data_IF_943826387782
#
_entry.id   IF_943826387782
#
_cell.length_a   1.000
_cell.length_b   1.000
_cell.length_c   1.000
_cell.angle_alpha   90.00
_cell.angle_beta   90.00
_cell.angle_gamma   90.00
#
_symmetry.space_group_name_H-M   'P 1'
#
loop_
_entity.id
_entity.type
_entity.pdbx_description
1 polymer ?
#
# COMPACT_ATOMS: atom_id res chain seq x y z
N UNK A 1 33.93 28.61 -29.29
CA UNK A 1 33.26 28.93 -28.12
C UNK A 1 32.05 28.76 -27.88
N UNK A 2 32.20 28.27 -26.46
CA UNK A 2 31.08 28.04 -25.61
C UNK A 2 30.84 28.64 -24.88
N UNK A 3 29.06 29.00 -25.65
CA UNK A 3 28.75 29.98 -25.19
C UNK A 3 27.99 29.81 -23.97
N UNK A 4 28.24 30.89 -22.83
CA UNK A 4 27.63 31.07 -21.31
C UNK A 4 26.45 31.18 -21.43
N UNK A 5 25.70 30.47 -20.73
CA UNK A 5 24.28 30.22 -20.48
C UNK A 5 23.79 30.92 -18.98
N UNK A 6 23.25 31.87 -18.68
CA UNK A 6 22.65 31.98 -17.32
C UNK A 6 21.21 31.50 -17.14
N UNK A 7 20.66 30.71 -16.36
CA UNK A 7 19.36 29.98 -16.33
C UNK A 7 18.69 31.16 -14.99
N UNK A 8 17.77 32.19 -15.34
CA UNK A 8 17.64 33.35 -14.79
C UNK A 8 15.65 32.68 -14.31
N UNK A 9 15.52 31.65 -14.16
CA UNK A 9 13.91 30.45 -13.82
C UNK A 9 13.26 31.41 -12.60
N UNK A 10 13.25 31.65 -12.17
CA UNK A 10 13.16 32.04 -10.56
C UNK A 10 11.71 32.71 -11.15
N UNK A 11 12.32 33.95 -11.05
CA UNK A 11 11.10 34.97 -11.59
C UNK A 11 10.35 34.73 -12.97
N UNK A 12 10.53 34.07 -13.41
CA UNK A 12 9.33 33.53 -14.91
C UNK A 12 8.56 32.47 -14.03
N UNK A 13 9.34 31.57 -13.46
CA UNK A 13 8.09 30.67 -12.58
C UNK A 13 7.32 31.45 -11.65
N UNK A 14 7.73 32.31 -11.09
CA UNK A 14 6.82 33.45 -10.03
C UNK A 14 5.64 34.13 -10.98
N UNK A 15 6.17 35.18 -12.14
CA UNK A 15 5.67 35.40 -12.71
C UNK A 15 4.03 34.80 -13.70
N UNK A 16 4.43 33.44 -13.64
CA UNK A 16 3.72 32.55 -13.91
C UNK A 16 2.42 31.90 -12.95
N UNK A 17 2.96 32.16 -11.56
CA UNK A 17 2.25 31.84 -10.59
C UNK A 17 1.38 33.03 -10.13
N UNK A 18 1.98 34.25 -10.63
CA UNK A 18 0.94 35.61 -10.46
C UNK A 18 -0.17 35.72 -11.79
N UNK A 19 0.03 34.88 -13.00
CA UNK A 19 -0.79 34.63 -13.96
C UNK A 19 -1.91 34.26 -13.32
N UNK A 20 -1.51 32.83 -12.66
CA UNK A 20 -2.50 31.88 -12.23
C UNK A 20 -3.28 32.74 -10.92
N UNK A 21 -3.00 32.93 -10.67
CA UNK A 21 -3.66 33.99 -9.37
C UNK A 21 -4.52 34.99 -9.49
N UNK A 22 -4.15 36.18 -10.81
CA UNK A 22 -4.40 36.77 -11.26
C UNK A 22 -5.71 36.60 -12.07
N UNK A 23 -5.72 35.46 -12.75
CA UNK A 23 -6.86 34.88 -13.73
C UNK A 23 -7.02 35.79 -15.06
N UNK A 24 -6.46 36.77 -15.39
CA UNK A 24 -5.96 38.03 -16.22
C UNK A 24 -5.67 37.06 -17.51
N UNK A 25 -6.62 37.53 -18.35
CA UNK A 25 -7.01 37.05 -19.79
C UNK A 25 -7.14 35.15 -20.32
N UNK A 26 -8.01 35.04 -18.90
CA UNK A 26 -8.32 33.32 -18.65
C UNK A 26 -9.07 33.14 -20.00
N UNK A 27 -9.02 31.63 -20.74
CA UNK A 27 -10.37 31.45 -21.38
C UNK A 27 -10.22 30.25 -21.63
N UNK A 28 -10.19 29.67 -20.25
CA UNK A 28 -10.11 27.92 -19.98
C UNK A 28 -10.87 28.19 -18.75
N UNK A 29 -11.96 27.63 -18.15
CA UNK A 29 -12.90 26.81 -17.22
C UNK A 29 -12.57 25.79 -16.60
N UNK A 30 -11.82 25.17 -15.73
CA UNK A 30 -12.22 23.76 -15.40
C UNK A 30 -13.01 23.58 -14.36
N UNK A 31 -13.88 23.07 -14.25
CA UNK A 31 -14.52 22.54 -13.27
C UNK A 31 -14.35 21.63 -12.71
N UNK A 32 -14.54 21.63 -11.11
CA UNK A 32 -13.78 20.14 -10.40
C UNK A 32 -15.46 20.22 -9.16
N UNK A 33 -16.28 19.47 -9.04
CA UNK A 33 -17.61 19.57 -8.08
C UNK A 33 -18.18 20.69 -8.14
N UNK A 34 -18.01 21.24 -7.04
CA UNK A 34 -18.72 23.08 -7.37
C UNK A 34 -17.73 23.99 -7.57
N UNK A 35 -16.32 23.65 -7.54
CA UNK A 35 -15.49 24.72 -8.07
C UNK A 35 -15.01 24.89 -9.38
N UNK A 36 -14.57 26.08 -9.64
CA UNK A 36 -13.90 26.54 -10.97
C UNK A 36 -13.13 26.97 -11.32
N UNK A 37 -11.97 26.94 -12.01
CA UNK A 37 -10.81 26.97 -11.96
C UNK A 37 -10.79 27.66 -13.31
N UNK A 38 -10.31 29.15 -13.20
CA UNK A 38 -9.87 29.83 -14.49
C UNK A 38 -8.48 29.86 -14.54
N UNK A 39 -8.23 29.43 -16.18
CA UNK A 39 -6.89 28.93 -16.30
C UNK A 39 -6.90 29.32 -18.22
N UNK A 40 -5.22 29.21 -18.64
CA UNK A 40 -4.92 29.46 -19.81
C UNK A 40 -4.66 28.23 -20.56
N UNK A 41 -5.38 28.44 -21.71
CA UNK A 41 -5.03 27.36 -22.42
C UNK A 41 -3.70 27.02 -22.89
N UNK A 42 -2.92 27.69 -23.40
CA UNK A 42 -0.94 28.05 -23.90
C UNK A 42 -0.44 27.28 -22.70
N UNK A 43 -0.85 27.14 -21.82
CA UNK A 43 0.23 27.07 -20.87
C UNK A 43 -0.71 25.74 -19.97
N UNK A 44 -1.82 25.41 -20.20
CA UNK A 44 -2.22 23.86 -20.18
C UNK A 44 -1.76 22.64 -21.14
N UNK A 45 -1.78 23.19 -22.95
CA UNK A 45 -1.38 22.50 -23.80
C UNK A 45 -0.39 22.34 -24.23
N UNK A 46 0.71 23.47 -23.45
CA UNK A 46 2.21 22.83 -23.71
C UNK A 46 2.15 22.08 -22.51
N UNK A 47 2.17 22.10 -21.43
CA UNK A 47 2.48 21.53 -19.78
C UNK A 47 1.80 20.29 -19.72
N UNK A 48 0.43 19.60 -20.28
CA UNK A 48 -0.02 18.19 -20.24
C UNK A 48 -0.35 17.92 -21.30
N UNK A 49 -0.28 16.62 -22.16
CA UNK A 49 -0.80 15.69 -23.16
C UNK A 49 -1.85 15.82 -23.08
N UNK A 50 -3.29 15.57 -21.47
CA UNK A 50 -4.57 15.53 -21.14
C UNK A 50 -4.93 16.67 -21.70
N UNK A 51 -4.53 17.91 -21.22
CA UNK A 51 -5.25 19.24 -21.62
C UNK A 51 -4.60 19.73 -23.32
N UNK A 52 -4.01 19.07 -23.54
CA UNK A 52 -3.68 18.98 -25.41
C UNK A 52 -4.45 18.62 -25.55
N UNK A 53 -5.04 17.23 -25.29
CA UNK A 53 -5.87 16.64 -25.94
C UNK A 53 -7.35 17.36 -26.08
N UNK A 54 -7.67 17.65 -24.86
CA UNK A 54 -8.80 18.24 -23.88
C UNK A 54 -8.91 19.47 -25.04
N UNK A 55 -8.23 20.30 -25.13
CA UNK A 55 -8.59 21.18 -25.54
C UNK A 55 -8.46 21.71 -27.36
N UNK A 56 -8.09 20.45 -27.72
CA UNK A 56 -8.37 20.35 -29.18
C UNK A 56 -9.66 19.79 -29.62
N UNK A 57 -9.95 18.85 -28.70
CA UNK A 57 -11.55 18.29 -29.23
C UNK A 57 -12.73 19.27 -28.49
N UNK A 58 -12.71 20.24 -27.73
CA UNK A 58 -13.71 21.12 -26.55
C UNK A 58 -14.17 22.30 -27.72
N UNK A 59 -15.37 22.43 -28.17
CA UNK A 59 -16.10 23.90 -28.10
C UNK A 59 -15.56 24.75 -27.32
N UNK A 60 -16.04 25.64 -28.12
CA UNK A 60 -15.41 27.27 -27.56
C UNK A 60 -16.90 27.59 -27.19
N UNK A 61 -17.36 27.92 -25.81
CA UNK A 61 -18.68 28.78 -26.25
C UNK A 61 -18.17 30.02 -25.58
N UNK A 62 -18.58 31.44 -26.34
CA UNK A 62 -18.49 32.77 -25.72
C UNK A 62 -16.90 32.82 -25.43
N UNK A 63 -15.81 32.36 -26.71
CA UNK A 63 -14.20 32.41 -26.44
C UNK A 63 -14.06 31.42 -25.40
N UNK A 64 -15.05 30.95 -24.62
CA UNK A 64 -14.55 30.04 -23.22
C UNK A 64 -14.26 28.60 -23.39
N UNK A 65 -13.57 27.37 -23.31
CA UNK A 65 -13.47 26.31 -23.71
C UNK A 65 -13.82 25.69 -21.82
N UNK A 66 -14.92 25.42 -21.78
CA UNK A 66 -15.00 24.59 -20.55
C UNK A 66 -14.86 23.52 -20.07
N UNK A 67 -14.11 22.52 -19.27
CA UNK A 67 -13.58 21.11 -19.33
C UNK A 67 -14.29 20.92 -17.84
N UNK A 68 -14.66 19.86 -17.70
CA UNK A 68 -15.53 18.74 -16.56
C UNK A 68 -14.50 17.96 -16.26
N UNK A 69 -14.04 18.13 -14.90
CA UNK A 69 -13.31 16.36 -14.23
C UNK A 69 -14.19 15.99 -13.66
N UNK A 70 -14.33 14.78 -13.85
CA UNK A 70 -14.92 13.89 -12.36
C UNK A 70 -13.80 13.06 -11.77
N UNK A 71 -14.33 12.54 -10.50
CA UNK A 71 -13.86 11.97 -9.54
C UNK A 71 -11.96 12.41 -9.27
N UNK A 72 -12.12 13.42 -9.11
CA UNK A 72 -10.63 14.52 -8.88
C UNK A 72 -10.54 15.29 -7.88
N UNK A 73 -9.89 15.16 -6.60
CA UNK A 73 -9.80 15.80 -5.55
C UNK A 73 -8.80 17.20 -5.93
N UNK A 74 -10.20 18.18 -5.61
CA UNK A 74 -9.59 19.33 -5.38
C UNK A 74 -8.22 19.99 -4.68
N UNK A 75 -8.42 19.43 -3.91
CA UNK A 75 -6.81 19.96 -3.36
C UNK A 75 -5.77 19.07 -3.84
N UNK A 76 -5.54 18.22 -4.76
CA UNK A 76 -4.90 17.34 -5.59
C UNK A 76 -4.55 18.39 -6.67
N UNK A 77 -5.44 18.84 -7.24
CA UNK A 77 -5.55 19.53 -8.56
C UNK A 77 -5.38 20.73 -8.15
N UNK A 78 -5.15 21.52 -7.07
CA UNK A 78 -4.72 23.05 -7.03
C UNK A 78 -3.46 22.22 -6.76
N UNK A 79 -2.50 21.66 -6.51
CA UNK A 79 -1.12 21.41 -6.24
C UNK A 79 -0.86 21.44 -7.72
N UNK A 80 -1.13 19.84 -8.82
CA UNK A 80 -1.27 19.75 -9.96
C UNK A 80 -1.08 21.30 -11.07
N UNK A 81 -1.91 22.13 -10.56
CA UNK A 81 -2.21 23.11 -11.28
C UNK A 81 -1.02 24.36 -11.22
N UNK A 82 -1.01 24.30 -9.92
CA UNK A 82 0.52 25.08 -9.44
C UNK A 82 1.75 24.89 -9.96
N UNK A 83 2.25 23.70 -9.98
CA UNK A 83 3.06 22.84 -10.84
C UNK A 83 2.89 23.35 -12.56
N UNK A 84 1.91 23.12 -12.98
CA UNK A 84 1.94 22.90 -14.46
C UNK A 84 2.31 24.61 -14.73
N UNK A 85 1.82 25.00 -13.97
CA UNK A 85 2.06 26.94 -14.64
C UNK A 85 3.68 27.21 -13.89
N UNK A 86 3.96 26.74 -12.44
CA UNK A 86 5.25 26.98 -11.99
C UNK A 86 6.73 26.30 -12.34
N UNK A 87 5.96 24.66 -12.58
CA UNK A 87 7.41 23.76 -12.67
C UNK A 87 7.90 23.44 -10.92
N UNK A 88 7.09 24.02 -9.67
CA UNK A 88 7.74 23.92 -8.41
C UNK A 88 6.31 22.78 -7.98
N UNK A 89 6.83 22.22 -6.95
CA UNK A 89 6.53 21.78 -5.88
C UNK A 89 6.69 21.82 -4.38
N UNK A 90 5.84 21.74 -3.64
CA UNK A 90 5.66 21.53 -2.32
C UNK A 90 4.92 20.58 -1.97
N UNK A 91 5.75 19.57 -1.04
CA UNK A 91 4.64 18.49 -0.45
C UNK A 91 4.64 18.16 0.99
N UNK A 92 5.66 19.16 1.66
CA UNK A 92 5.66 19.26 3.20
C UNK A 92 4.52 19.65 3.97
N UNK A 93 4.01 19.16 4.91
CA UNK A 93 2.59 19.36 5.26
C UNK A 93 1.78 18.83 4.81
N UNK A 94 1.20 18.81 3.63
CA UNK A 94 0.21 18.14 3.49
C UNK A 94 -0.07 16.54 3.50
N UNK A 95 -1.28 16.55 3.47
CA UNK A 95 -1.98 14.83 4.25
C UNK A 95 -1.29 13.95 2.70
N UNK A 96 -1.03 12.29 3.69
CA UNK A 96 -0.17 11.71 2.38
C UNK A 96 -1.37 11.20 1.38
N UNK A 97 -2.81 10.96 1.80
CA UNK A 97 -3.44 10.78 0.86
C UNK A 97 -3.85 11.83 -0.35
N UNK A 98 -3.88 13.48 -0.22
CA UNK A 98 -3.64 14.09 -1.25
C UNK A 98 -2.61 14.06 -1.45
N UNK A 99 -1.51 13.62 -1.62
CA UNK A 99 -0.20 13.56 -2.35
C UNK A 99 -0.59 12.33 -3.12
N UNK A 100 -1.19 10.94 -2.26
CA UNK A 100 -1.52 9.73 -3.20
C UNK A 100 -2.34 10.50 -4.70
N UNK A 101 -3.44 10.67 -4.00
CA UNK A 101 -4.28 11.39 -5.20
C UNK A 101 -3.76 12.53 -6.14
N UNK A 102 -2.66 13.14 -6.12
CA UNK A 102 -2.00 14.11 -6.78
C UNK A 102 -1.05 12.83 -7.34
N UNK A 103 -0.39 11.78 -6.84
CA UNK A 103 0.34 11.07 -7.85
C UNK A 103 -0.95 9.88 -9.27
N UNK A 104 -1.79 10.05 -8.95
CA UNK A 104 -3.14 9.43 -9.78
C UNK A 104 -3.44 10.50 -10.61
N UNK A 105 -3.65 11.55 -10.69
CA UNK A 105 -3.75 12.66 -10.71
C UNK A 105 -2.29 13.20 -11.65
N UNK A 106 -1.37 13.08 -11.32
CA UNK A 106 -0.16 13.67 -12.30
C UNK A 106 0.34 12.50 -13.64
N UNK A 107 -0.05 11.30 -13.46
CA UNK A 107 -0.25 10.20 -14.36
C UNK A 107 -1.81 10.49 -15.27
N UNK A 108 -2.64 10.75 -15.02
CA UNK A 108 -3.72 11.09 -15.96
C UNK A 108 -3.36 12.62 -16.96
N UNK A 109 -3.16 13.28 -15.85
CA UNK A 109 -2.45 14.61 -16.58
C UNK A 109 -1.21 14.29 -17.99
N UNK A 110 -0.37 13.41 -17.85
CA UNK A 110 0.89 12.77 -18.74
C UNK A 110 1.95 13.91 -18.10
N UNK A 111 2.04 13.74 -16.75
CA UNK A 111 3.04 14.72 -16.99
C UNK A 111 4.27 13.62 -15.62
N UNK A 112 4.84 12.80 -16.87
CA UNK A 112 5.58 11.64 -16.31
C UNK A 112 6.88 12.49 -14.87
N UNK A 113 7.45 13.26 -15.33
CA UNK A 113 8.95 13.77 -14.33
C UNK A 113 7.85 14.12 -12.90
N UNK A 114 6.94 14.27 -12.86
CA UNK A 114 6.08 14.72 -11.68
C UNK A 114 5.52 13.29 -11.19
N UNK A 115 5.42 12.41 -11.74
CA UNK A 115 4.78 11.08 -11.64
C UNK A 115 5.92 10.50 -10.94
N UNK A 116 7.20 10.64 -11.60
CA UNK A 116 8.55 9.72 -11.11
C UNK A 116 8.67 10.51 -9.91
N UNK A 117 8.80 11.44 -9.41
CA UNK A 117 9.50 12.67 -8.23
C UNK A 117 8.24 12.07 -7.25
N UNK A 118 7.13 12.43 -7.34
CA UNK A 118 5.80 11.79 -5.71
C UNK A 118 6.17 10.34 -5.48
N UNK A 119 6.33 9.14 -6.79
CA UNK A 119 6.53 8.01 -6.23
C UNK A 119 8.00 7.97 -4.97
N UNK A 120 9.40 8.42 -5.72
CA UNK A 120 10.51 8.55 -4.80
C UNK A 120 9.70 9.31 -3.52
N UNK A 121 9.18 10.62 -3.57
CA UNK A 121 8.70 10.95 -2.76
C UNK A 121 7.90 10.24 -1.41
N UNK A 122 7.24 9.53 -2.04
CA UNK A 122 6.24 8.74 -1.27
C UNK A 122 6.96 7.25 -0.53
N UNK A 123 7.76 6.87 -1.23
CA UNK A 123 8.65 6.20 -0.84
C UNK A 123 9.81 6.03 0.35
N UNK A 124 10.27 7.34 0.06
CA UNK A 124 11.14 7.73 0.70
C UNK A 124 10.97 8.34 2.06
N UNK A 125 10.15 9.28 2.14
CA UNK A 125 9.90 9.78 3.15
C UNK A 125 8.08 9.10 3.77
N UNK A 126 7.16 8.40 2.79
CA UNK A 126 5.91 8.06 3.70
C UNK A 126 5.62 6.69 3.60
N UNK A 127 6.37 6.01 3.39
CA UNK A 127 6.23 4.57 3.46
C UNK A 127 5.84 3.67 4.69
N UNK A 128 5.64 4.30 5.81
CA UNK A 128 4.79 3.82 6.54
C UNK A 128 2.93 4.19 6.27
N UNK A 129 2.78 5.37 5.86
CA UNK A 129 1.36 5.38 5.36
C UNK A 129 1.03 4.41 3.85
N UNK A 130 2.40 3.96 2.84
CA UNK A 130 2.35 3.16 2.12
C UNK A 130 1.85 2.15 2.53
N UNK A 131 2.39 1.12 3.52
CA UNK A 131 2.49 0.20 4.14
C UNK A 131 1.28 0.01 5.15
N UNK A 132 0.54 1.07 5.62
CA UNK A 132 -0.67 1.46 6.53
C UNK A 132 -2.21 1.09 5.37
N UNK A 133 -1.52 1.62 4.22
CA UNK A 133 -2.71 1.59 3.28
C UNK A 133 -2.21 0.59 1.73
N UNK A 134 -2.02 -0.16 2.46
CA UNK A 134 -0.93 -1.03 1.22
C UNK A 134 -2.37 -1.95 -0.02
N UNK A 135 -3.59 -2.58 0.33
CA UNK A 135 -4.49 -2.85 -0.42
C UNK A 135 -5.10 -1.83 -1.32
N UNK A 136 -4.75 -0.27 -1.24
CA UNK A 136 -5.31 0.71 -2.09
C UNK A 136 -4.12 0.74 -2.93
N UNK A 137 -3.20 1.09 -2.32
CA UNK A 137 -1.66 1.24 -3.08
C UNK A 137 -1.01 0.67 -3.92
N UNK A 138 -1.07 -0.62 -3.78
CA UNK A 138 -1.25 -1.91 -4.48
C UNK A 138 -1.78 -2.04 -5.50
N UNK A 139 -3.54 -1.91 -5.54
CA UNK A 139 -4.19 -1.59 -6.44
C UNK A 139 -4.38 -0.72 -7.23
N UNK A 140 -3.88 0.56 -7.19
CA UNK A 140 -3.57 1.62 -7.37
C UNK A 140 -2.78 1.52 -8.56
N UNK A 141 -0.89 1.13 -7.94
CA UNK A 141 0.17 0.56 -8.58
C UNK A 141 -0.03 -0.19 -10.00
N UNK A 142 -0.78 -0.98 -9.86
CA UNK A 142 -0.94 -2.08 -10.98
C UNK A 142 -2.35 -1.31 -12.14
N UNK A 143 -2.46 -0.32 -11.71
CA UNK A 143 -3.72 0.51 -12.93
C UNK A 143 -2.96 1.07 -13.84
N UNK A 144 -1.87 1.16 -13.66
CA UNK A 144 -1.10 1.91 -14.76
C UNK A 144 0.29 1.25 -14.92
N UNK A 145 0.96 1.37 -15.90
CA UNK A 145 2.54 0.76 -16.16
C UNK A 145 3.75 1.99 -15.57
N UNK A 146 3.30 3.11 -15.64
CA UNK A 146 3.67 4.44 -15.29
C UNK A 146 3.93 4.36 -13.63
N UNK A 147 3.47 3.57 -13.01
CA UNK A 147 3.77 3.38 -11.51
C UNK A 147 5.26 2.44 -11.12
N UNK A 148 6.14 1.95 -12.06
CA UNK A 148 7.37 1.15 -11.10
C UNK A 148 8.05 0.77 -10.67
N UNK A 149 8.15 2.20 -9.81
CA UNK A 149 8.56 2.33 -8.42
C UNK A 149 7.70 2.43 -7.03
N UNK A 150 6.20 2.46 -7.22
CA UNK A 150 5.33 1.67 -6.20
C UNK A 150 5.02 0.12 -6.50
N UNK A 151 5.15 -0.57 -8.02
CA UNK A 151 4.80 -1.13 -8.30
C UNK A 151 6.37 -2.31 -7.51
N UNK A 152 7.39 -1.58 -7.87
CA UNK A 152 8.26 -2.64 -6.91
C UNK A 152 8.22 -2.56 -5.94
N UNK A 153 8.45 -1.42 -5.27
CA UNK A 153 8.15 -1.61 -3.28
C UNK A 153 6.90 -2.52 -3.22
N UNK A 154 5.45 -2.64 -3.71
CA UNK A 154 4.64 -3.27 -3.12
C UNK A 154 4.90 -5.14 -3.21
N UNK A 155 5.55 -4.88 -4.83
CA UNK A 155 6.28 -6.57 -4.89
C UNK A 155 7.28 -7.03 -4.05
N UNK A 156 8.35 -6.30 -3.60
CA UNK A 156 9.04 -6.35 -2.69
C UNK A 156 8.76 -6.90 -1.01
N UNK A 157 7.58 -6.08 -0.71
CA UNK A 157 6.67 -6.67 0.70
C UNK A 157 6.04 -7.76 0.24
N UNK A 158 4.97 -7.85 -0.79
CA UNK A 158 4.58 -8.95 -0.84
C UNK A 158 5.48 -10.43 -1.11
N UNK A 159 6.95 -10.39 -1.98
CA UNK A 159 6.99 -11.40 -1.93
C UNK A 159 7.95 -12.28 -0.53
N UNK A 160 8.26 -11.28 0.97
CA UNK A 160 8.09 -11.56 2.24
C UNK A 160 6.67 -11.81 2.29
N UNK A 161 6.19 -10.44 2.60
CA UNK A 161 4.57 -10.43 3.73
C UNK A 161 3.42 -10.60 2.88
N UNK A 162 2.97 -11.89 2.08
CA UNK A 162 1.80 -11.41 1.31
C UNK A 162 0.60 -11.69 2.31
N UNK A 163 0.57 -12.16 3.45
CA UNK A 163 -0.65 -11.34 4.25
C UNK A 163 -1.10 -10.17 4.24
N UNK A 164 -0.01 -9.13 4.19
CA UNK A 164 -0.19 -7.68 3.92
C UNK A 164 -1.66 -7.32 3.47
N UNK A 165 -2.10 -8.11 2.17
CA UNK A 165 -2.66 -8.00 1.40
C UNK A 165 -3.94 -8.96 1.24
N UNK A 166 -3.36 -10.04 1.70
CA UNK A 166 -4.30 -11.43 1.68
C UNK A 166 -5.60 -11.37 2.29
N UNK A 167 -4.76 -11.01 3.84
CA UNK A 167 -5.11 -11.29 5.13
C UNK A 167 -6.12 -9.76 5.33
N UNK A 168 -6.39 -8.87 4.37
CA UNK A 168 -6.58 -7.01 4.53
C UNK A 168 -8.19 -7.59 4.04
N UNK A 169 -9.46 -7.02 4.81
CA UNK A 169 -10.26 -6.71 4.33
C UNK A 169 -11.11 -6.27 3.59
N UNK A 170 -9.43 -5.06 3.02
CA UNK A 170 -9.72 -4.52 1.63
C UNK A 170 -9.34 -5.20 0.42
N UNK A 171 -9.22 -6.35 0.65
CA UNK A 171 -8.43 -7.43 -0.40
C UNK A 171 -9.36 -7.68 -1.57
N UNK A 172 -10.80 -8.41 -1.04
CA UNK A 172 -11.86 -7.91 -2.40
C UNK A 172 -12.42 -6.62 -3.20
N UNK A 173 -11.62 -5.31 -2.39
CA UNK A 173 -11.90 -4.47 -3.38
C UNK A 173 -10.86 -3.95 -4.21
N UNK A 174 -9.80 -4.75 -4.28
CA UNK A 174 -8.67 -4.92 -4.83
C UNK A 174 -8.85 -5.37 -6.67
N UNK A 175 -8.74 -4.39 -7.77
CA UNK A 175 -8.92 -4.65 -9.32
C UNK A 175 -8.10 -5.85 -9.59
N UNK A 176 -8.85 -6.35 -10.73
CA UNK A 176 -8.67 -7.30 -11.20
C UNK A 176 -7.40 -7.68 -12.11
N UNK A 177 -6.49 -6.95 -12.36
CA UNK A 177 -5.46 -6.56 -12.86
C UNK A 177 -4.31 -6.36 -11.64
N UNK A 178 -4.33 -6.10 -10.86
CA UNK A 178 -3.78 -6.22 -9.08
C UNK A 178 -3.68 -7.96 -9.07
N UNK A 179 -5.08 -8.76 -9.19
CA UNK A 179 -5.21 -9.72 -8.58
C UNK A 179 -3.79 -10.62 -9.24
N UNK A 180 -4.41 -10.69 -11.05
CA UNK A 180 -3.38 -11.41 -11.69
C UNK A 180 -2.02 -10.74 -11.75
N UNK A 181 -1.42 -9.53 -11.65
CA UNK A 181 -0.17 -9.70 -11.21
C UNK A 181 0.23 -10.06 -9.68
N UNK A 182 -0.35 -10.09 -8.75
CA UNK A 182 -0.25 -10.83 -7.60
C UNK A 182 -0.05 -12.60 -7.67
N UNK A 183 -1.20 -13.37 -8.59
CA UNK A 183 -1.37 -14.37 -9.41
C UNK A 183 -0.02 -15.39 -9.82
N UNK A 184 0.78 -14.15 -11.25
CA UNK A 184 1.66 -14.42 -11.65
C UNK A 184 3.09 -14.57 -10.94
N UNK A 185 2.92 -14.10 -9.70
CA UNK A 185 4.52 -14.12 -8.71
C UNK A 185 4.72 -15.58 -8.77
N UNK A 186 5.98 -16.05 -8.76
CA UNK A 186 6.69 -16.84 -8.52
C UNK A 186 7.04 -17.36 -6.74
N UNK A 187 7.11 -16.16 -6.21
CA UNK A 187 7.84 -15.86 -4.94
C UNK A 187 6.51 -15.58 -3.55
N UNK A 188 5.98 -15.58 -4.09
CA UNK A 188 4.90 -15.76 -3.10
C UNK A 188 5.33 -16.73 -2.12
N UNK A 189 5.33 -16.23 -0.43
CA UNK A 189 5.38 -17.31 0.68
C UNK A 189 3.71 -17.59 1.24
N UNK A 190 2.91 -18.22 0.36
CA UNK A 190 1.44 -19.08 0.89
C UNK A 190 1.50 -20.12 0.20
N UNK A 191 0.64 -21.08 1.19
CA UNK A 191 0.16 -22.12 0.16
C UNK A 191 -0.39 -22.01 -1.16
N UNK A 192 -0.64 -22.74 -2.36
CA UNK A 192 -1.61 -22.48 -3.09
C UNK A 192 -2.83 -22.68 -2.78
N UNK A 193 -3.10 -23.35 -2.17
CA UNK A 193 -4.93 -23.76 -1.68
C UNK A 193 -4.90 -22.73 -0.86
N UNK A 194 -4.87 -21.87 -0.58
CA UNK A 194 -4.67 -20.97 0.87
C UNK A 194 -5.18 -19.60 -0.64
N UNK A 195 -4.23 -19.73 -1.76
CA UNK A 195 -4.49 -18.54 -2.98
C UNK A 195 -5.57 -18.63 -3.29
N UNK A 196 -6.18 -20.08 -4.00
CA UNK A 196 -7.08 -20.29 -4.11
C UNK A 196 -8.54 -19.97 -3.59
N UNK A 197 -8.76 -20.54 -1.74
CA UNK A 197 -9.85 -19.47 -0.80
C UNK A 197 -9.86 -18.11 -1.08
N UNK A 198 -8.78 -17.70 -1.06
CA UNK A 198 -8.72 -16.04 -1.71
C UNK A 198 -9.21 -15.38 -2.90
N UNK A 199 -8.66 -16.20 -4.05
CA UNK A 199 -9.68 -16.03 -5.69
C UNK A 199 -11.20 -16.42 -5.58
N UNK A 200 -11.33 -17.36 -4.87
CA UNK A 200 -12.66 -17.63 -4.70
C UNK A 200 -13.56 -16.22 -3.93
N UNK A 201 -13.14 -16.16 -2.77
CA UNK A 201 -13.19 -14.97 -1.86
C UNK A 201 -13.58 -14.03 -2.83
N UNK A 202 -12.66 -13.49 -3.47
CA UNK A 202 -12.41 -12.32 -4.07
C UNK A 202 -13.41 -12.10 -5.85
N UNK A 203 -13.79 -13.53 -6.07
CA UNK A 203 -14.50 -13.84 -7.45
C UNK A 203 -16.15 -14.00 -6.97
N UNK A 204 -16.05 -14.01 -5.74
CA UNK A 204 -17.50 -13.95 -5.07
C UNK A 204 -18.15 -12.65 -4.72
N UNK A 205 -16.82 -11.80 -4.25
CA UNK A 205 -17.65 -10.52 -3.88
C UNK A 205 -17.78 -9.78 -5.18
N UNK A 206 -16.78 -9.90 -6.49
CA UNK A 206 -16.92 -9.58 -7.41
C UNK A 206 -18.17 -10.08 -8.66
N UNK A 207 -18.99 -10.90 -7.89
CA UNK A 207 -20.22 -11.75 -8.75
C UNK A 207 -21.50 -11.43 -8.31
N UNK A 208 -21.84 -10.66 -8.55
CA UNK A 208 -23.17 -10.18 -7.91
C UNK A 208 -24.28 -11.36 -8.13
N UNK A 209 -25.15 -11.40 -7.20
CA UNK A 209 -26.23 -11.73 -6.68
C UNK A 209 -25.86 -13.36 -6.36
N UNK A 210 -25.08 -13.84 -5.98
CA UNK A 210 -24.28 -15.38 -5.68
C UNK A 210 -25.14 -16.05 -4.45
N UNK A 211 -25.75 -16.62 -4.03
CA UNK A 211 -25.91 -17.44 -3.06
C UNK A 211 -24.91 -17.76 -2.14
N UNK A 212 -25.07 -17.35 -0.78
CA UNK A 212 -23.97 -17.86 0.02
C UNK A 212 -23.87 -19.29 0.39
N UNK A 213 -24.83 -20.09 0.12
CA UNK A 213 -24.63 -21.39 0.45
C UNK A 213 -24.58 -22.07 -1.19
N UNK A 214 -23.24 -22.96 -1.38
CA UNK A 214 -22.97 -23.07 -2.68
C UNK A 214 -24.12 -24.74 -3.41
N UNK A 215 -24.74 -24.98 -2.56
CA UNK A 215 -26.18 -26.36 -2.93
C UNK A 215 -27.17 -25.15 -3.47
N UNK A 216 -27.11 -23.75 -3.35
CA UNK A 216 -28.39 -23.04 -4.09
C UNK A 216 -27.81 -22.73 -5.41
N UNK A 217 -26.58 -22.63 -5.94
CA UNK A 217 -26.02 -22.57 -7.00
C UNK A 217 -26.48 -23.39 -8.06
N UNK A 218 -26.85 -22.21 -9.16
CA UNK A 218 -27.36 -22.96 -10.51
C UNK A 218 -26.07 -22.69 -11.20
N UNK A 219 -26.61 -23.08 -12.23
CA UNK A 219 -25.32 -23.10 -13.43
C UNK A 219 -24.93 -21.94 -14.06
N UNK A 220 -26.47 -20.98 -14.06
CA UNK A 220 -25.52 -19.75 -14.62
C UNK A 220 -24.90 -19.09 -13.24
N UNK A 221 -25.09 -19.13 -12.02
CA UNK A 221 -24.21 -18.73 -11.14
C UNK A 221 -22.71 -19.14 -11.40
N UNK A 222 -22.41 -20.42 -11.33
CA UNK A 222 -20.97 -20.77 -12.07
C UNK A 222 -20.36 -19.86 -13.18
N UNK A 223 -21.41 -20.10 -13.94
CA UNK A 223 -20.90 -19.32 -15.27
C UNK A 223 -20.31 -17.91 -15.07
N UNK A 224 -21.36 -17.40 -14.35
CA UNK A 224 -21.33 -15.80 -13.78
C UNK A 224 -19.96 -15.94 -13.08
N UNK A 225 -19.79 -16.62 -12.10
CA UNK A 225 -18.33 -16.65 -11.41
C UNK A 225 -16.98 -17.19 -12.39
N UNK A 226 -17.16 -17.91 -12.88
CA UNK A 226 -16.15 -18.66 -13.99
C UNK A 226 -15.92 -17.06 -15.01
N UNK A 227 -16.89 -16.28 -15.29
CA UNK A 227 -17.08 -15.42 -16.55
C UNK A 227 -15.78 -14.02 -15.56
N UNK A 228 -15.97 -13.77 -13.99
CA UNK A 228 -15.47 -12.69 -13.26
C UNK A 228 -14.22 -13.33 -12.99
N UNK A 229 -13.76 -14.98 -12.93
CA UNK A 229 -12.28 -15.41 -12.84
C UNK A 229 -11.81 -15.60 -13.90
N UNK A 230 -12.19 -15.65 -15.15
CA UNK A 230 -11.64 -16.18 -16.07
C UNK A 230 -10.14 -15.99 -16.28
N UNK A 231 -9.81 -14.97 -16.19
CA UNK A 231 -7.88 -14.62 -16.36
C UNK A 231 -6.99 -15.08 -14.96
N UNK A 232 -7.90 -15.32 -14.02
CA UNK A 232 -7.79 -16.14 -12.76
C UNK A 232 -7.33 -17.27 -12.74
N UNK A 233 -8.23 -18.00 -12.91
CA UNK A 233 -8.24 -19.78 -12.85
C UNK A 233 -7.10 -19.89 -13.61
N UNK A 234 -6.45 -19.98 -14.67
CA UNK A 234 -5.42 -19.96 -15.22
C UNK A 234 -3.96 -20.09 -14.40
N UNK A 235 -3.85 -19.07 -13.99
CA UNK A 235 -3.01 -18.68 -12.70
C UNK A 235 -2.68 -19.53 -11.25
N UNK A 236 -3.60 -20.61 -11.35
CA UNK A 236 -3.55 -21.33 -10.01
C UNK A 236 -2.71 -22.34 -10.37
N UNK A 237 -2.01 -23.05 -9.54
CA UNK A 237 -0.83 -23.67 -9.99
C UNK A 237 -1.84 -24.89 -9.24
N UNK A 238 -2.68 -25.96 -9.79
CA UNK A 238 -3.55 -26.65 -8.82
C UNK A 238 -2.86 -28.02 -8.93
N UNK A 239 -1.78 -28.40 -9.75
CA UNK A 239 -1.05 -29.42 -9.82
C UNK A 239 0.23 -29.23 -8.40
N UNK A 240 0.08 -27.91 -7.56
CA UNK A 240 0.79 -28.38 -6.45
C UNK A 240 0.36 -28.19 -5.29
N UNK A 241 -1.36 -28.32 -5.02
CA UNK A 241 -2.32 -28.56 -4.37
C UNK A 241 -2.10 -30.06 -3.20
N UNK A 242 -2.28 -30.51 -2.37
CA UNK A 242 -2.70 -31.31 -2.06
C UNK A 242 -3.91 -32.28 -2.16
N UNK A 243 -3.88 -33.44 -2.78
CA UNK A 243 -5.55 -33.59 -3.33
C UNK A 243 -6.33 -33.80 -1.95
N UNK A 244 -5.80 -33.66 -0.82
CA UNK A 244 -6.90 -33.03 0.27
C UNK A 244 -7.48 -31.81 0.30
N UNK A 245 -6.42 -31.26 -0.82
CA UNK A 245 -6.94 -29.71 -0.21
C UNK A 245 -7.55 -29.89 -1.90
N UNK A 246 -7.71 -29.93 -3.00
CA UNK A 246 -8.33 -29.71 -4.12
C UNK A 246 -9.88 -30.67 -4.21
N UNK A 247 -9.77 -31.67 -2.85
CA UNK A 247 -11.08 -32.16 -2.58
C UNK A 247 -11.95 -31.47 -2.08
N UNK A 248 -11.45 -30.98 -0.94
CA UNK A 248 -12.09 -29.43 0.16
C UNK A 248 -12.10 -28.73 -0.46
N UNK A 249 -11.56 -27.91 -1.38
CA UNK A 249 -11.47 -26.35 -1.57
C UNK A 249 -12.12 -26.05 -2.84
N UNK A 250 -11.31 -27.35 -4.37
CA UNK A 250 -11.38 -26.81 -5.73
C UNK A 250 -12.58 -27.52 -6.05
N UNK A 251 -12.77 -29.02 -5.40
CA UNK A 251 -13.92 -29.89 -6.06
C UNK A 251 -15.06 -29.19 -5.84
N UNK A 252 -15.59 -28.99 -4.94
CA UNK A 252 -17.21 -27.77 -5.06
C UNK A 252 -17.11 -26.65 -6.32
N UNK A 253 -16.53 -26.42 -6.49
CA UNK A 253 -15.93 -25.35 -8.09
C UNK A 253 -16.00 -25.76 -9.26
N UNK A 254 -15.74 -27.22 -9.23
CA UNK A 254 -15.26 -27.98 -10.43
C UNK A 254 -15.69 -27.43 -11.76
N UNK A 255 -16.66 -26.65 -11.39
CA UNK A 255 -18.06 -26.11 -12.82
C UNK A 255 -17.26 -24.77 -13.79
N UNK A 256 -16.82 -24.31 -12.55
CA UNK A 256 -15.70 -22.86 -13.35
C UNK A 256 -14.55 -23.62 -13.96
N UNK A 257 -13.84 -24.37 -13.60
CA UNK A 257 -12.54 -25.10 -14.57
C UNK A 257 -12.79 -25.32 -15.87
N UNK A 258 -14.18 -25.74 -16.13
CA UNK A 258 -14.33 -26.26 -17.07
C UNK A 258 -13.97 -28.16 -17.18
N UNK A 259 -14.67 -28.73 -18.05
CA UNK A 259 -14.09 -30.52 -18.31
C UNK A 259 -12.77 -30.65 -18.52
N UNK A 260 -12.31 -30.45 -19.08
CA UNK A 260 -10.79 -30.34 -19.59
C UNK A 260 -9.90 -30.38 -18.35
N UNK A 261 -9.78 -29.17 -17.68
CA UNK A 261 -9.29 -28.94 -16.85
C UNK A 261 -9.46 -29.66 -15.64
N UNK A 262 -10.70 -29.85 -15.26
CA UNK A 262 -11.02 -30.78 -13.95
C UNK A 262 -10.82 -31.95 -13.96
N UNK A 263 -10.52 -33.11 -15.24
CA UNK A 263 -10.19 -34.16 -15.45
C UNK A 263 -8.88 -34.05 -15.62
N UNK A 264 -7.90 -33.89 -16.29
CA UNK A 264 -6.22 -33.61 -15.73
C UNK A 264 -6.02 -33.44 -14.37
N UNK A 265 -7.23 -32.73 -13.66
CA UNK A 265 -6.49 -32.43 -12.01
C UNK A 265 -7.01 -33.60 -11.43
N UNK A 266 -8.20 -34.18 -12.41
CA UNK A 266 -8.85 -35.59 -11.19
C UNK A 266 -7.69 -36.45 -11.56
N UNK A 267 -7.20 -36.92 -12.61
CA UNK A 267 -6.28 -37.60 -13.28
C UNK A 267 -4.85 -37.86 -12.72
N UNK A 268 -4.62 -36.59 -12.14
CA UNK A 268 -3.13 -36.61 -11.75
C UNK A 268 -3.63 -36.39 -10.53
N UNK A 269 -4.53 -36.57 -9.52
CA UNK A 269 -4.65 -36.99 -8.50
C UNK A 269 -4.75 -38.73 -8.24
N UNK A 270 -5.03 -39.06 -9.05
CA UNK A 270 -5.44 -41.15 -8.95
C UNK A 270 -3.95 -41.13 -9.50
N UNK A 271 -3.45 -40.55 -10.45
CA UNK A 271 -2.41 -41.29 -11.33
C UNK A 271 -1.40 -39.73 -11.38
N UNK A 272 -0.13 -39.85 -10.78
CA UNK A 272 0.95 -38.98 -10.43
C UNK A 272 1.42 -38.75 -12.11
N UNK A 273 1.71 -39.69 -12.67
CA UNK A 273 2.63 -39.94 -13.34
C UNK A 273 1.67 -39.56 -14.70
N UNK A 274 0.70 -40.07 -14.63
CA UNK A 274 -0.32 -40.18 -15.79
C UNK A 274 -0.15 -38.53 -16.88
N UNK A 275 0.32 -38.87 -18.36
CA UNK A 275 -0.45 -37.74 -19.20
C UNK A 275 -1.33 -36.87 -19.38
N UNK A 276 -1.49 -35.30 -18.89
CA UNK A 276 -2.56 -34.87 -19.20
C UNK A 276 -2.52 -33.41 -20.47
N UNK A 277 -2.92 -32.56 -21.00
CA UNK A 277 -3.47 -31.80 -21.95
C UNK A 277 -3.21 -30.42 -21.22
N UNK A 278 -3.61 -30.40 -20.10
CA UNK A 278 -3.10 -29.00 -19.09
C UNK A 278 -1.91 -28.62 -18.73
N UNK A 279 -1.63 -27.42 -18.96
CA UNK A 279 0.15 -26.47 -18.76
C UNK A 279 -0.12 -27.02 -17.09
N UNK A 280 0.97 -27.61 -16.91
CA UNK A 280 1.56 -27.33 -15.30
C UNK A 280 2.47 -26.31 -15.25
N UNK A 281 1.71 -25.58 -14.64
CA UNK A 281 2.55 -24.37 -13.79
C UNK A 281 3.54 -24.83 -12.84
N UNK A 282 4.86 -24.47 -12.32
CA UNK A 282 5.87 -24.93 -11.52
C UNK A 282 5.25 -24.46 -9.82
N UNK A 283 5.69 -25.08 -9.05
CA UNK A 283 5.69 -24.64 -7.47
C UNK A 283 6.04 -23.17 -7.23
N UNK A 284 5.57 -22.38 -6.61
CA UNK A 284 6.13 -21.33 -5.82
C UNK A 284 7.06 -21.36 -5.23
N UNK A 285 8.34 -20.60 -5.45
CA UNK A 285 9.49 -20.72 -5.04
C UNK A 285 9.30 -20.56 -3.30
N UNK A 286 9.25 -21.42 -2.43
CA UNK A 286 9.47 -21.21 -1.07
C UNK A 286 10.76 -20.47 -0.63
N UNK A 287 11.15 -19.20 -0.06
CA UNK A 287 12.35 -19.08 0.67
C UNK A 287 12.36 -20.10 1.86
N UNK A 288 13.01 -20.82 1.56
CA UNK A 288 13.05 -21.53 3.04
C UNK A 288 13.12 -20.49 3.98
N UNK A 289 12.73 -20.30 5.24
CA UNK A 289 12.42 -19.33 6.08
C UNK A 289 13.46 -19.61 6.90
N UNK A 290 15.36 -19.55 6.51
CA UNK A 290 16.03 -19.02 7.51
C UNK A 290 15.73 -17.43 7.49
N UNK A 291 14.53 -18.05 8.45
CA UNK A 291 14.59 -16.53 9.08
C UNK A 291 16.10 -16.24 9.70
N UNK A 292 16.44 -15.00 9.29
CA UNK A 292 18.18 -15.15 10.10
C UNK A 292 17.54 -15.32 11.14
N UNK A 293 18.49 -16.03 11.62
CA UNK A 293 19.43 -16.58 13.33
C UNK A 293 19.11 -14.80 13.34
N UNK A 294 17.99 -14.04 13.79
CA UNK A 294 18.45 -13.07 14.52
C UNK A 294 19.29 -14.02 16.16
N UNK A 295 20.65 -13.65 15.72
CA UNK A 295 21.32 -13.61 17.07
C UNK A 295 21.36 -12.31 17.62
N UNK A 296 20.07 -12.56 18.45
CA UNK A 296 19.64 -11.42 19.48
C UNK A 296 20.24 -11.72 20.51
N UNK A 297 21.28 -11.74 20.37
CA UNK A 297 22.27 -11.06 21.63
C UNK A 297 22.30 -9.76 22.22
N UNK A 298 20.55 -9.12 21.76
CA UNK A 298 20.54 -7.79 22.50
C UNK A 298 20.93 -7.63 24.11
N UNK A 299 22.05 -7.28 24.25
CA UNK A 299 22.97 -7.29 25.16
C UNK A 299 22.12 -6.33 26.51
N UNK A 300 21.01 -7.20 27.02
CA UNK A 300 20.51 -6.46 27.99
C UNK A 300 21.11 -5.96 28.89
N UNK A 301 20.88 -4.38 28.96
CA UNK A 301 21.51 -2.82 29.49
C UNK A 301 20.65 -2.95 30.93
N UNK A 302 19.49 -3.82 31.01
CA UNK A 302 18.74 -3.74 32.44
C UNK A 302 19.45 -4.70 33.34
N UNK A 303 19.47 -3.39 34.93
CA UNK A 303 19.82 -4.20 36.33
C UNK A 303 18.51 -4.23 36.88
N UNK A 304 17.48 -4.53 36.11
CA UNK A 304 15.62 -4.57 36.89
C UNK A 304 15.43 -5.54 36.87
N UNK A 305 15.46 -5.34 34.76
CA UNK A 305 14.73 -7.61 34.24
C UNK A 305 15.81 -7.92 33.46
N UNK A 306 15.45 -8.98 33.65
CA UNK A 306 15.94 -10.09 33.09
C UNK A 306 15.52 -10.51 31.20
N UNK A 307 15.90 -11.35 30.55
CA UNK A 307 15.97 -11.72 29.16
C UNK A 307 14.10 -12.40 29.48
N UNK A 308 13.62 -13.16 30.53
CA UNK A 308 12.43 -13.67 30.75
C UNK A 308 11.27 -12.56 30.76
N UNK A 309 11.43 -11.48 31.31
CA UNK A 309 10.51 -10.43 31.93
C UNK A 309 10.86 -9.90 30.17
N UNK A 310 11.71 -9.85 29.32
CA UNK A 310 11.59 -9.14 27.98
C UNK A 310 10.48 -9.99 27.22
N UNK A 311 10.65 -11.51 26.77
CA UNK A 311 9.71 -11.87 26.27
C UNK A 311 8.51 -12.04 26.82
N UNK A 312 8.15 -11.69 28.64
CA UNK A 312 6.77 -11.85 28.50
C UNK A 312 5.88 -10.99 28.34
N UNK A 313 7.32 -9.01 28.45
CA UNK A 313 6.44 -8.23 28.35
C UNK A 313 6.18 -7.98 26.59
N UNK A 314 7.04 -8.75 26.15
CA UNK A 314 6.45 -8.65 24.33
C UNK A 314 5.60 -9.26 24.33
N UNK A 315 5.23 -10.22 24.53
CA UNK A 315 3.88 -10.96 24.65
C UNK A 315 2.50 -10.17 25.16
N UNK A 316 2.84 -9.57 25.80
CA UNK A 316 1.52 -8.29 26.68
C UNK A 316 1.69 -7.14 25.48
N UNK A 317 2.92 -6.54 25.10
CA UNK A 317 2.51 -5.49 23.77
C UNK A 317 1.79 -6.25 22.46
N UNK A 318 1.94 -7.38 22.01
CA UNK A 318 1.48 -8.45 21.06
C UNK A 318 -0.07 -8.73 21.35
N UNK A 319 -0.20 -8.38 22.81
CA UNK A 319 -1.23 -9.14 22.95
C UNK A 319 -1.09 -10.70 22.64
N UNK A 320 -0.48 -11.16 22.69
CA UNK A 320 0.09 -12.97 22.04
C UNK A 320 0.12 -13.66 23.23
N UNK A 321 -1.10 -14.82 22.95
CA UNK A 321 -1.80 -15.69 24.29
C UNK A 321 -0.69 -16.04 25.33
N UNK A 322 0.31 -16.06 24.82
CA UNK A 322 1.80 -17.39 25.41
C UNK A 322 2.95 -16.69 25.27
N UNK A 323 3.53 -16.64 26.13
CA UNK A 323 4.91 -15.89 26.82
C UNK A 323 6.26 -16.33 25.29
N UNK A 324 7.04 -15.27 24.87
CA UNK A 324 7.92 -15.52 23.83
C UNK A 324 9.13 -16.27 23.59
N UNK A 325 9.69 -17.38 23.72
CA UNK A 325 10.51 -18.07 23.31
C UNK A 325 11.80 -16.90 23.74
N UNK A 326 13.01 -16.91 25.01
CA UNK A 326 14.01 -16.01 25.16
C UNK A 326 14.87 -15.45 23.74
N UNK A 327 15.13 -16.96 22.88
CA UNK A 327 15.62 -16.82 21.46
C UNK A 327 14.90 -16.39 20.68
N UNK A 328 13.23 -15.61 20.70
CA UNK A 328 12.38 -15.45 19.52
C UNK A 328 11.67 -14.10 20.19
N UNK A 329 12.74 -13.01 20.60
CA UNK A 329 11.51 -11.84 20.87
C UNK A 329 11.90 -11.26 19.67
N UNK A 330 10.52 -10.30 19.64
CA UNK A 330 10.49 -9.77 18.22
C UNK A 330 10.90 -8.72 18.32
N UNK A 331 11.19 -7.90 19.47
CA UNK A 331 11.76 -6.57 19.76
C UNK A 331 13.09 -6.52 20.17
N UNK A 332 13.87 -5.07 19.67
CA UNK A 332 14.94 -4.88 20.19
C UNK A 332 14.94 -3.83 21.45
N UNK A 333 14.89 -4.13 22.19
CA UNK A 333 15.05 -3.08 23.56
C UNK A 333 15.95 -2.15 23.61
N UNK A 334 15.78 -1.26 23.37
CA UNK A 334 17.56 -0.24 23.74
C UNK A 334 16.93 0.75 25.27
N UNK A 335 18.04 0.69 26.19
CA UNK A 335 18.22 1.36 27.39
C UNK A 335 18.45 3.09 27.20
N UNK A 336 17.10 3.81 26.99
CA UNK A 336 17.06 5.02 26.74
C UNK A 336 17.68 5.79 28.07
N UNK A 337 17.20 5.67 29.34
CA UNK A 337 17.10 6.48 30.69
C UNK A 337 17.01 5.04 31.42
N UNK A 338 18.29 5.84 32.70
CA UNK A 338 18.05 4.65 33.99
C UNK A 338 18.28 5.67 35.10
N UNK A 339 17.28 5.90 36.10
CA UNK A 339 17.57 6.80 37.45
C UNK A 339 18.62 6.82 37.85
N UNK A 340 19.45 5.64 38.33
CA UNK A 340 20.54 5.65 38.88
C UNK A 340 21.48 6.40 37.71
N UNK A 341 21.67 6.53 36.76
CA UNK A 341 22.65 7.00 35.98
C UNK A 341 22.03 8.76 35.69
N UNK A 342 21.23 8.90 35.02
CA UNK A 342 20.61 10.21 34.63
C UNK A 342 19.82 10.65 35.51
N UNK A 343 19.15 10.56 36.64
CA UNK A 343 18.43 10.62 37.53
C UNK A 343 16.88 10.44 37.38
N UNK A 344 15.63 10.90 37.72
CA UNK A 344 14.55 11.16 37.92
C UNK A 344 13.61 12.09 37.89
N UNK A 345 14.33 13.18 36.40
CA UNK A 345 13.44 14.55 36.53
C UNK A 345 12.48 13.89 35.55
N UNK A 346 11.56 14.94 35.70
CA UNK A 346 10.53 15.20 34.44
C UNK A 346 11.33 15.34 33.05
N UNK A 347 12.14 16.70 33.11
CA UNK A 347 13.00 17.15 31.97
C UNK A 347 13.64 16.26 31.30
N UNK A 348 14.02 15.51 31.88
CA UNK A 348 15.65 14.21 31.90
C UNK A 348 14.53 13.23 30.83
N UNK A 349 13.62 12.95 31.34
CA UNK A 349 12.42 12.01 30.84
C UNK A 349 11.89 12.20 29.18
N UNK A 350 11.54 13.21 29.25
CA UNK A 350 10.71 14.05 28.46
C UNK A 350 11.76 14.40 26.98
N UNK A 351 13.09 14.75 27.73
CA UNK A 351 14.25 14.84 26.66
C UNK A 351 14.65 13.16 25.86
N UNK A 352 14.70 12.29 26.50
CA UNK A 352 15.15 10.70 26.13
C UNK A 352 14.11 9.88 25.69
N UNK A 353 13.02 10.32 26.27
CA UNK A 353 11.73 9.40 25.83
C UNK A 353 9.97 9.74 25.75
N UNK A 354 10.35 10.62 24.78
CA UNK A 354 9.44 11.16 24.30
C UNK A 354 8.61 10.32 22.83
N UNK A 355 9.18 9.30 22.84
CA UNK A 355 8.48 7.99 21.48
C UNK A 355 7.94 6.88 22.13
N UNK A 356 7.40 6.18 22.06
CA UNK A 356 7.07 4.71 21.98
C UNK A 356 7.93 4.48 23.28
N UNK A 357 7.60 3.97 24.53
CA UNK A 357 8.13 3.76 25.62
C UNK A 357 7.70 2.90 26.64
N UNK A 358 8.19 2.28 26.96
CA UNK A 358 8.39 0.96 28.31
C UNK A 358 8.83 1.51 29.52
N UNK A 359 8.58 1.87 30.74
CA UNK A 359 8.65 2.20 31.84
C UNK A 359 8.64 0.86 32.79
N UNK A 360 10.31 1.01 33.60
CA UNK A 360 9.95 -0.20 34.58
C UNK A 360 11.00 0.47 35.19
N UNK A 361 9.96 0.12 36.76
CA UNK A 361 10.65 0.69 38.00
C UNK A 361 10.79 -0.53 38.83
N UNK A 362 11.73 -0.52 39.76
CA UNK A 362 11.60 -1.38 41.32
C UNK A 362 11.93 -0.63 42.46
N UNK A 363 10.75 -1.06 43.21
CA UNK A 363 10.58 -0.57 44.31
C UNK A 363 11.67 -0.92 45.40
N UNK A 364 12.44 0.14 46.27
CA UNK A 364 13.40 -0.09 46.80
C UNK A 364 12.95 -0.85 47.74
N UNK A 365 14.02 -1.69 48.18
CA UNK A 365 13.53 -2.88 49.14
C UNK A 365 12.69 -3.82 49.00
N UNK A 366 12.17 -4.10 48.12
CA UNK A 366 11.05 -5.13 47.75
C UNK A 366 11.91 -5.71 46.58
N UNK A 367 11.27 -6.78 46.21
CA UNK A 367 11.28 -7.60 44.66
C UNK A 367 10.33 -7.43 43.87
N UNK A 368 9.29 -5.99 44.09
CA UNK A 368 8.26 -5.62 43.37
C UNK A 368 8.81 -4.79 42.07
N UNK A 369 8.34 -5.16 40.92
CA UNK A 369 8.62 -4.42 39.71
C UNK A 369 7.61 -3.78 39.38
N UNK A 370 7.28 -2.57 39.06
CA UNK A 370 6.04 -2.06 38.33
C UNK A 370 6.63 -1.00 36.97
N UNK A 371 5.28 -1.37 36.13
CA UNK A 371 5.92 -0.78 34.93
C UNK A 371 4.56 0.03 33.90
N UNK A 372 5.21 0.77 33.31
CA UNK A 372 4.37 1.26 32.11
C UNK A 372 4.49 0.91 30.60
N UNK A 373 3.54 0.55 29.76
CA UNK A 373 3.97 1.26 28.11
C UNK A 373 3.12 1.61 27.60
N UNK A 374 3.42 2.92 26.53
CA UNK A 374 3.03 3.88 26.33
C UNK A 374 3.38 3.65 24.38
N UNK A 375 1.85 3.13 24.13
CA UNK A 375 2.45 3.09 22.15
C UNK A 375 1.66 4.30 21.58
N UNK A 376 1.50 5.43 22.17
CA UNK A 376 1.55 6.74 21.34
C UNK A 376 3.13 7.54 22.03
N UNK A 377 3.57 8.39 21.19
CA UNK A 377 4.48 9.78 20.98
C UNK A 377 4.08 10.61 22.56
N UNK A 378 4.84 10.47 23.37
CA UNK A 378 4.33 11.69 24.52
C UNK A 378 4.06 13.14 23.68
N UNK A 379 3.18 13.76 23.68
CA UNK A 379 3.42 15.27 23.43
C UNK A 379 3.22 16.11 24.97
N UNK A 380 4.70 16.68 24.68
CA UNK A 380 4.58 18.17 26.13
C UNK A 380 3.75 18.84 25.76
N UNK A 381 2.68 18.97 26.37
CA UNK A 381 1.61 20.37 26.21
C UNK A 381 2.42 21.24 26.97
N UNK A 382 3.22 22.17 26.40
CA UNK A 382 3.42 23.29 27.52
C UNK A 382 2.16 23.70 28.19
N UNK A 383 2.32 24.16 29.26
CA UNK A 383 1.40 24.55 30.05
C UNK A 383 1.26 25.58 29.99
N UNK A 384 0.00 26.72 29.38
CA UNK A 384 -0.22 27.91 29.15
C UNK A 384 0.31 28.77 30.40
N UNK A 385 0.74 29.81 30.51
CA UNK A 385 1.55 30.79 31.56
C UNK A 385 0.37 30.99 32.83
N UNK A 386 0.78 30.90 33.67
CA UNK A 386 0.33 31.60 35.40
C UNK A 386 0.27 32.72 35.37
N UNK A 387 -0.56 33.53 35.80
CA UNK A 387 -0.98 34.83 36.01
C UNK A 387 -0.23 35.74 34.92
#
# INVERSE_FOLDING_TARGET
MSQISTKLLVRFSNDFAQLLESEYDYNVIVKIGQQSFKLHSLVLYQRSSFFRQELTTTTKKNNIIKITLTDTSVEAFKILIKYIYTGTILLEGDKESAIFDLLVLSNKFGLAELVEYIQSYLIDNKAPWLKLKFAKVYSTSFQDNNFKALQFFCTDILAKHPNIILASDEFTSIQENALINLLKRDDLQIEESEIWDKVIQWGKEQTPDLPSDLNQWTEKNFLDLKTTLDQCIPLIRYFQMSGKDIVAKVKPYRQILGLNLWDDISTKIMDPDASISSTILPARKKIPVQLPVREVHFINSSSVINDEHFAEISSWIDRHPSKYDITEIPYKFNLLLRGSRDGFTFETFHRLCDNITLVVIKVNGTNEILGAYNPLVWTSMIQLNGL
#
